data_IF_903882802697
#
_entry.id   IF_903882802697
#
_cell.length_a   1.000
_cell.length_b   1.000
_cell.length_c   1.000
_cell.angle_alpha   90.00
_cell.angle_beta   90.00
_cell.angle_gamma   90.00
#
_symmetry.space_group_name_H-M   'P 1'
#
loop_
_entity.id
_entity.type
_entity.pdbx_description
1 polymer ?
#
# COMPACT_ATOMS: atom_id res chain seq x y z
N UNK A 1 34.53 10.10 3.28
CA UNK A 1 34.29 9.65 1.94
C UNK A 1 32.64 9.65 1.85
N UNK A 2 32.06 10.31 1.53
CA UNK A 2 30.70 10.84 1.48
C UNK A 2 29.97 9.78 0.17
N UNK A 3 29.47 8.85 0.06
CA UNK A 3 28.68 7.87 -1.02
C UNK A 3 27.68 8.94 -1.53
N UNK A 4 28.04 8.40 -2.88
CA UNK A 4 26.95 9.13 -3.91
C UNK A 4 26.26 7.78 -4.02
N UNK A 5 24.95 8.50 -4.54
CA UNK A 5 23.82 7.86 -4.81
C UNK A 5 23.41 7.86 -6.86
N UNK A 6 23.79 7.13 -7.27
CA UNK A 6 22.76 7.61 -8.96
C UNK A 6 21.65 6.70 -9.17
N UNK A 7 20.57 7.32 -9.58
CA UNK A 7 19.38 6.80 -10.02
C UNK A 7 19.17 6.21 -11.65
N UNK A 8 18.55 5.06 -12.01
CA UNK A 8 18.23 4.46 -13.20
C UNK A 8 16.53 4.86 -13.18
N UNK A 9 15.93 4.58 -14.13
CA UNK A 9 14.52 4.35 -14.16
C UNK A 9 14.45 2.51 -14.29
N UNK A 10 13.54 2.16 -13.71
CA UNK A 10 13.48 0.87 -13.85
C UNK A 10 11.84 0.46 -14.41
N UNK A 11 12.05 -0.20 -15.58
CA UNK A 11 11.44 -0.46 -16.49
C UNK A 11 9.95 -1.03 -15.75
N UNK A 12 9.12 0.04 -15.70
CA UNK A 12 7.50 0.07 -15.20
C UNK A 12 6.43 0.52 -16.14
N UNK A 13 5.88 -0.13 -16.87
CA UNK A 13 5.24 -0.15 -17.81
C UNK A 13 3.49 0.28 -17.18
N UNK A 14 3.68 1.29 -16.52
CA UNK A 14 2.22 2.18 -15.53
C UNK A 14 2.83 3.49 -16.20
N UNK A 15 1.77 4.01 -16.43
CA UNK A 15 0.94 5.60 -16.76
C UNK A 15 0.74 6.00 -15.67
N UNK A 16 0.35 5.58 -14.64
CA UNK A 16 -0.21 5.81 -13.51
C UNK A 16 0.27 6.75 -12.82
N UNK A 17 -0.25 7.44 -11.34
CA UNK A 17 0.31 7.81 -10.84
C UNK A 17 1.33 6.70 -9.05
N UNK A 18 2.26 6.69 -9.26
CA UNK A 18 2.74 5.48 -7.99
C UNK A 18 3.27 6.39 -6.92
N UNK A 19 2.55 5.87 -5.92
CA UNK A 19 2.68 7.38 -4.49
C UNK A 19 3.66 6.02 -3.31
N UNK A 20 3.20 4.23 -3.38
CA UNK A 20 3.61 3.51 -2.55
C UNK A 20 4.61 2.70 -3.22
N UNK A 21 5.82 2.39 -2.57
CA UNK A 21 6.43 1.04 -2.48
C UNK A 21 6.65 0.58 -1.09
N UNK A 22 6.99 -0.78 -1.15
CA UNK A 22 7.57 -1.60 -0.43
C UNK A 22 8.73 -2.53 -0.94
N UNK A 23 9.92 -2.64 0.30
CA UNK A 23 10.31 -3.82 -0.58
C UNK A 23 10.39 -4.92 1.01
N UNK A 24 10.46 -6.40 0.75
CA UNK A 24 11.10 -7.13 1.78
C UNK A 24 12.36 -7.43 1.27
N UNK A 25 13.20 -7.34 2.77
CA UNK A 25 14.53 -7.12 2.47
C UNK A 25 15.31 -8.48 2.66
N UNK A 26 14.59 -9.43 3.04
CA UNK A 26 15.00 -10.98 3.22
C UNK A 26 15.32 -11.64 1.86
N UNK A 27 14.62 -11.41 0.90
CA UNK A 27 14.30 -11.77 -0.58
C UNK A 27 14.51 -10.85 -2.09
N UNK A 28 14.14 -9.75 -1.53
CA UNK A 28 14.59 -8.39 -2.73
C UNK A 28 12.68 -8.38 -3.42
N UNK A 29 11.67 -8.84 -3.30
CA UNK A 29 10.47 -8.96 -3.93
C UNK A 29 10.40 -7.08 -3.32
N UNK A 30 9.56 -6.73 -4.28
CA UNK A 30 9.01 -5.04 -4.55
C UNK A 30 7.65 -5.09 -4.57
N UNK A 31 6.59 -4.47 -4.22
CA UNK A 31 5.40 -4.01 -4.23
C UNK A 31 5.84 -2.54 -4.78
N UNK A 32 4.87 -2.01 -5.72
CA UNK A 32 4.17 -0.93 -6.03
C UNK A 32 3.10 -0.32 -5.96
N UNK A 33 2.76 0.43 -5.45
CA UNK A 33 0.83 0.59 -6.13
C UNK A 33 0.85 2.08 -6.30
N UNK A 34 -0.89 2.43 -6.61
CA UNK A 34 -1.08 4.12 -6.92
C UNK A 34 -2.69 4.51 -6.94
N UNK A 35 -2.80 5.11 -7.37
CA UNK A 35 -3.70 5.63 -7.75
C UNK A 35 -5.82 4.74 -7.26
N UNK A 36 -5.32 3.96 -8.83
CA UNK A 36 -6.38 3.34 -9.61
C UNK A 36 -5.74 2.05 -10.39
N UNK A 37 -4.80 1.15 -9.93
CA UNK A 37 -4.20 0.02 -10.62
C UNK A 37 -3.90 -0.93 -10.13
N UNK A 38 -3.80 -0.82 -8.51
CA UNK A 38 -3.67 -1.84 -7.55
C UNK A 38 -2.07 -1.96 -7.66
N UNK A 39 -1.82 -3.12 -7.19
CA UNK A 39 -0.75 -3.48 -6.97
C UNK A 39 0.64 -4.22 -7.94
N UNK A 40 1.27 -3.78 -8.42
CA UNK A 40 2.54 -4.15 -8.95
C UNK A 40 3.51 -4.74 -8.47
N UNK A 41 4.48 -6.30 -8.92
CA UNK A 41 5.02 -6.65 -8.28
C UNK A 41 6.52 -6.88 -8.60
N UNK A 42 7.35 -7.12 -8.16
CA UNK A 42 8.38 -7.56 -8.61
C UNK A 42 9.28 -8.46 -7.41
N UNK A 43 10.44 -9.48 -8.20
CA UNK A 43 10.81 -10.63 -7.68
C UNK A 43 12.35 -10.42 -7.85
N UNK A 44 12.80 -9.48 -8.37
CA UNK A 44 14.09 -9.40 -8.68
C UNK A 44 14.69 -7.35 -8.96
N UNK A 45 14.21 -7.23 -8.34
CA UNK A 45 14.33 -5.96 -7.78
C UNK A 45 14.18 -4.67 -8.70
N UNK A 46 13.10 -4.77 -9.78
CA UNK A 46 12.44 -4.64 -10.33
C UNK A 46 12.60 -4.24 -11.64
N UNK A 47 13.69 -5.56 -12.77
CA UNK A 47 14.31 -5.58 -13.73
C UNK A 47 12.49 -6.10 -14.18
N UNK A 48 11.65 -6.84 -13.87
CA UNK A 48 10.69 -6.91 -14.03
C UNK A 48 9.23 -7.28 -13.17
N UNK A 49 8.37 -6.56 -13.95
CA UNK A 49 6.63 -6.49 -13.25
C UNK A 49 5.88 -7.56 -13.39
N UNK A 50 4.89 -7.75 -12.25
CA UNK A 50 3.37 -7.95 -12.36
C UNK A 50 2.24 -7.41 -11.91
N UNK A 51 1.17 -7.31 -12.50
CA UNK A 51 -0.02 -6.85 -11.84
C UNK A 51 -0.52 -8.12 -10.82
N UNK A 52 -0.55 -7.64 -9.37
CA UNK A 52 -1.21 -8.93 -8.37
C UNK A 52 -2.29 -8.34 -7.47
N UNK A 53 -3.74 -8.14 -8.43
CA UNK A 53 -4.54 -7.70 -7.93
C UNK A 53 -5.53 -8.93 -6.96
N UNK A 54 -5.51 -9.94 -7.14
CA UNK A 54 -5.72 -11.19 -7.00
C UNK A 54 -6.60 -10.82 -5.17
N UNK A 55 -7.79 -10.59 -5.49
CA UNK A 55 -8.52 -10.57 -3.82
C UNK A 55 -8.91 -9.05 -3.22
N UNK A 56 -7.95 -8.27 -4.66
CA UNK A 56 -8.78 -6.72 -4.64
C UNK A 56 -10.11 -6.62 -5.23
N UNK A 57 -11.22 -6.62 -4.51
CA UNK A 57 -12.61 -6.54 -4.68
C UNK A 57 -13.28 -5.96 -3.54
N UNK A 58 -14.18 -4.76 -3.69
CA UNK A 58 -14.44 -4.58 -5.20
C UNK A 58 -13.47 -3.61 -5.76
N UNK A 59 -13.52 -3.26 -6.89
CA UNK A 59 -12.92 -2.39 -7.73
C UNK A 59 -12.50 -1.19 -7.25
N UNK A 60 -13.24 -0.51 -6.13
CA UNK A 60 -12.73 0.67 -5.12
C UNK A 60 -11.49 0.12 -4.54
N UNK A 61 -10.73 -1.20 -4.53
CA UNK A 61 -9.67 -1.03 -3.15
C UNK A 61 -8.30 -1.48 -4.52
N UNK A 62 -8.40 -1.22 -5.99
CA UNK A 62 -7.54 -0.56 -6.84
C UNK A 62 -6.83 0.66 -6.09
N UNK A 63 -7.54 1.52 -5.01
CA UNK A 63 -6.90 2.70 -4.87
C UNK A 63 -6.30 2.18 -3.26
N UNK A 64 -4.46 2.21 -3.74
CA UNK A 64 -4.14 2.08 -2.43
C UNK A 64 -3.34 3.35 -1.68
N UNK A 65 -3.64 3.38 -0.43
CA UNK A 65 -3.03 4.42 0.49
C UNK A 65 -1.84 3.93 0.98
N UNK A 66 -1.87 2.58 1.58
CA UNK A 66 -0.24 2.26 2.10
C UNK A 66 -0.41 0.55 1.54
N UNK A 67 1.31 0.48 1.92
CA UNK A 67 1.67 -0.79 1.47
C UNK A 67 2.81 -1.07 2.45
N UNK A 68 2.74 -2.01 3.32
CA UNK A 68 4.21 -2.73 4.33
C UNK A 68 4.69 -3.91 4.44
N UNK A 69 5.80 -4.42 4.47
CA UNK A 69 5.77 -5.84 4.57
C UNK A 69 5.73 -6.02 6.52
N UNK A 70 5.47 -7.07 6.71
CA UNK A 70 5.46 -7.79 7.87
C UNK A 70 7.17 -7.81 8.78
N UNK A 71 7.51 -6.41 9.68
CA UNK A 71 9.01 -6.88 10.00
C UNK A 71 8.60 -8.10 11.28
N UNK A 72 7.73 -9.18 11.00
CA UNK A 72 7.68 -10.42 12.16
C UNK A 72 7.29 -11.73 11.71
N UNK A 73 6.46 -11.44 10.20
CA UNK A 73 5.69 -12.62 9.80
C UNK A 73 6.55 -12.56 8.01
N UNK A 74 7.07 -13.84 8.04
CA UNK A 74 7.73 -14.02 6.31
C UNK A 74 6.76 -14.18 5.50
N UNK A 75 6.52 -13.50 4.28
CA UNK A 75 5.49 -13.29 3.23
C UNK A 75 4.02 -12.56 3.88
N UNK A 76 4.14 -11.84 4.80
CA UNK A 76 3.48 -11.33 5.63
C UNK A 76 2.98 -9.82 4.68
N UNK A 77 2.21 -9.06 3.62
CA UNK A 77 2.54 -7.66 3.37
C UNK A 77 1.05 -7.28 3.93
N UNK A 78 1.10 -6.15 4.37
CA UNK A 78 -0.52 -5.30 4.74
C UNK A 78 -0.84 -4.48 3.95
N UNK A 79 -2.02 -3.88 3.37
CA UNK A 79 -2.33 -2.62 2.64
C UNK A 79 -3.56 -2.28 3.13
N UNK A 80 -3.57 -1.15 3.05
CA UNK A 80 -4.54 0.28 3.45
C UNK A 80 -5.03 0.13 1.93
N UNK A 81 -6.46 0.01 1.42
CA UNK A 81 -6.79 0.43 0.74
C UNK A 81 -8.68 0.86 0.61
N UNK A 82 -8.82 1.73 -0.56
CA UNK A 82 -10.37 2.32 -0.44
C UNK A 82 -9.89 3.91 -0.86
N UNK A 83 -11.47 4.20 -0.79
CA UNK A 83 -11.56 6.41 -1.36
C UNK A 83 -12.15 6.54 0.51
N UNK A 84 -12.54 6.06 1.03
CA UNK A 84 -13.30 6.69 2.47
C UNK A 84 -13.89 7.87 1.68
N UNK A 85 -14.80 7.50 0.75
CA UNK A 85 -16.29 8.09 0.13
C UNK A 85 -17.30 7.50 1.00
N UNK A 86 -17.41 6.54 1.39
CA UNK A 86 -18.19 5.82 2.33
C UNK A 86 -17.69 4.82 3.59
N UNK A 87 -18.71 4.89 4.21
CA UNK A 87 -18.19 3.82 5.41
C UNK A 87 -17.56 2.40 5.22
N UNK A 88 -17.69 1.81 3.56
CA UNK A 88 -17.91 0.47 3.20
C UNK A 88 -16.79 0.52 1.91
N UNK A 89 -15.94 0.98 1.53
CA UNK A 89 -15.20 1.65 0.31
C UNK A 89 -14.09 1.07 0.79
N UNK A 90 -13.50 1.39 1.65
CA UNK A 90 -11.99 1.19 3.10
C UNK A 90 -11.99 -0.32 3.39
N UNK A 91 -9.97 -0.94 3.59
CA UNK A 91 -10.31 -1.86 3.62
C UNK A 91 -8.43 -2.18 4.12
N UNK A 92 -8.82 -3.30 5.46
CA UNK A 92 -7.16 -3.12 5.81
C UNK A 92 -7.01 -4.64 5.20
N UNK A 93 -6.25 -4.69 4.30
CA UNK A 93 -6.06 -6.05 3.71
C UNK A 93 -4.68 -6.64 4.01
N UNK A 94 -4.85 -8.28 3.95
CA UNK A 94 -3.85 -8.63 4.26
C UNK A 94 -3.28 -9.95 2.84
N UNK A 95 -1.78 -9.98 2.56
CA UNK A 95 -1.37 -11.40 1.71
C UNK A 95 -0.74 -11.84 2.88
N UNK A 96 -0.83 -12.91 3.29
CA UNK A 96 0.09 -14.20 3.33
C UNK A 96 1.14 -14.92 2.53
N UNK A 97 1.40 -14.41 1.20
CA UNK A 97 1.87 -15.50 0.28
C UNK A 97 2.60 -14.37 -0.57
N UNK A 98 3.31 -13.43 0.06
CA UNK A 98 4.20 -12.36 -0.65
C UNK A 98 3.67 -11.75 -1.28
N UNK A 99 2.37 -11.10 -0.98
CA UNK A 99 1.60 -10.41 -2.10
C UNK A 99 0.85 -10.74 -3.48
N UNK A 100 0.98 -11.97 -3.36
CA UNK A 100 0.11 -12.83 -4.50
C UNK A 100 -0.96 -12.57 -4.20
N UNK A 101 -1.71 -13.00 -3.21
CA UNK A 101 -2.97 -12.86 -3.08
C UNK A 101 -3.32 -11.48 -1.81
N UNK A 102 -4.86 -11.55 -1.54
CA UNK A 102 -5.42 -10.46 -0.79
C UNK A 102 -6.45 -11.23 -0.17
N UNK A 103 -6.30 -10.88 1.43
CA UNK A 103 -7.70 -10.87 1.98
C UNK A 103 -7.99 -9.75 2.66
N UNK A 104 -9.32 -9.81 2.91
CA UNK A 104 -9.96 -8.50 3.82
C UNK A 104 -9.65 -8.62 5.41
N UNK A 105 -9.13 -7.96 6.48
CA UNK A 105 -9.15 -8.51 7.44
C UNK A 105 -9.79 -7.41 8.58
N UNK A 106 -10.10 -6.08 8.11
CA UNK A 106 -10.82 -5.24 8.51
C UNK A 106 -10.95 -4.26 7.55
N UNK A 107 -12.57 -3.82 8.05
CA UNK A 107 -12.77 -2.61 7.23
C UNK A 107 -13.17 -1.66 8.27
N UNK A 108 -12.63 -1.59 9.51
CA UNK A 108 -12.67 -0.41 10.65
C UNK A 108 -12.42 1.08 10.11
N UNK A 109 -10.88 0.88 9.37
CA UNK A 109 -10.09 2.02 9.45
C UNK A 109 -10.53 2.53 7.79
N UNK A 110 -10.21 3.76 7.34
CA UNK A 110 -10.60 4.12 5.81
C UNK A 110 -9.74 5.17 5.91
N UNK A 111 -9.12 4.32 4.62
CA UNK A 111 -8.35 4.74 3.85
C UNK A 111 -8.31 5.38 2.24
N UNK A 112 -7.88 6.35 1.85
CA UNK A 112 -8.16 7.34 1.33
C UNK A 112 -7.17 7.23 0.22
N UNK A 113 -6.66 6.57 -0.79
CA UNK A 113 -5.60 5.62 -1.34
C UNK A 113 -5.71 6.62 -2.73
N UNK A 114 -7.08 7.22 -2.97
CA UNK A 114 -7.48 8.21 -4.13
C UNK A 114 -7.77 9.92 -3.69
N UNK A 115 -8.38 10.60 -4.09
CA UNK A 115 -8.73 12.30 -4.09
C UNK A 115 -10.11 11.13 -3.03
N UNK A 116 -9.85 11.93 -1.64
CA UNK A 116 -11.07 11.30 -1.36
C UNK A 116 -12.25 12.28 -1.56
N UNK A 117 -14.05 12.11 -1.39
CA UNK A 117 -14.54 12.61 -1.39
C UNK A 117 -15.00 13.37 -0.43
N UNK A 118 -14.00 13.63 0.46
CA UNK A 118 -14.23 14.00 1.94
C UNK A 118 -13.08 15.16 2.10
N UNK A 119 -13.32 16.51 2.99
CA UNK A 119 -12.35 17.14 2.27
C UNK A 119 -10.69 17.38 3.15
N UNK A 120 -9.73 16.55 2.13
CA UNK A 120 -8.34 16.46 2.71
C UNK A 120 -8.16 18.17 2.56
N UNK A 121 -6.84 18.21 3.51
CA UNK A 121 -5.85 19.54 3.51
C UNK A 121 -5.83 20.03 2.00
N UNK A 122 -5.83 21.44 1.66
CA UNK A 122 -5.74 21.61 0.61
C UNK A 122 -4.33 21.52 -0.18
N UNK A 123 -3.35 21.35 0.65
CA UNK A 123 -2.07 21.50 0.74
C UNK A 123 -1.80 19.58 0.34
N UNK A 124 -2.28 18.57 1.07
CA UNK A 124 -2.37 17.14 1.10
C UNK A 124 -3.85 16.75 0.39
N UNK A 125 -3.67 16.80 -0.89
CA UNK A 125 -4.78 16.40 -1.07
C UNK A 125 -5.01 14.16 -1.60
N UNK A 126 -4.31 14.20 -0.83
CA UNK A 126 -4.50 12.30 -0.74
C UNK A 126 -3.91 11.78 0.88
N UNK A 127 -4.20 11.25 1.14
CA UNK A 127 -3.31 10.25 2.07
C UNK A 127 -2.95 8.89 2.17
N UNK A 128 -2.02 9.54 1.41
CA UNK A 128 -0.73 7.81 0.96
C UNK A 128 0.50 7.96 1.54
N UNK A 129 0.88 6.64 1.74
CA UNK A 129 2.60 6.67 2.03
C UNK A 129 2.68 5.67 3.28
N UNK A 130 3.67 6.36 4.40
CA UNK A 130 3.92 5.76 5.41
C UNK A 130 2.53 5.70 6.35
N UNK A 131 1.63 5.12 6.39
CA UNK A 131 0.53 4.87 7.75
C UNK A 131 0.42 4.24 8.39
N UNK A 132 1.18 3.09 8.23
CA UNK A 132 1.20 1.48 8.88
C UNK A 132 2.81 1.73 9.44
N UNK A 133 2.30 1.12 10.80
CA UNK A 133 3.62 1.01 11.49
C UNK A 133 3.25 -0.57 12.85
N UNK A 134 4.38 -1.26 12.56
CA UNK A 134 4.05 -2.48 13.53
C UNK A 134 5.44 -2.95 14.51
N UNK A 135 4.91 -3.04 15.95
CA UNK A 135 5.73 -2.56 16.91
C UNK A 135 4.95 -3.54 18.01
N UNK A 136 5.42 -4.37 19.25
CA UNK A 136 4.90 -5.17 20.23
C UNK A 136 3.98 -5.63 20.66
N UNK A 137 3.36 -6.14 19.00
CA UNK A 137 2.41 -7.08 18.67
C UNK A 137 1.31 -6.52 18.00
N UNK A 138 1.78 -5.12 17.73
CA UNK A 138 0.76 -4.06 17.22
C UNK A 138 0.57 -4.15 15.84
N UNK A 139 -0.41 -3.42 14.91
CA UNK A 139 -0.27 -2.81 13.79
C UNK A 139 -0.95 -1.67 14.13
N UNK A 140 -0.36 -0.25 13.89
CA UNK A 140 -0.20 0.82 14.11
C UNK A 140 -1.28 1.14 12.71
N UNK A 141 -2.36 1.77 12.86
CA UNK A 141 -2.86 2.49 11.39
C UNK A 141 -3.44 4.28 11.30
N UNK A 142 -2.47 5.12 11.01
CA UNK A 142 -2.97 6.78 10.61
C UNK A 142 -3.95 6.62 9.60
N UNK A 143 -4.33 7.51 9.60
CA UNK A 143 -5.80 8.11 9.06
C UNK A 143 -5.88 9.49 8.54
N UNK A 144 -6.33 10.10 7.86
CA UNK A 144 -6.22 11.29 7.72
C UNK A 144 -6.97 12.49 8.95
N UNK A 145 -8.70 11.77 8.65
CA UNK A 145 -9.20 12.56 9.44
C UNK A 145 -9.73 11.71 10.55
N UNK A 146 -9.30 10.27 11.16
CA UNK A 146 -9.74 9.84 12.41
C UNK A 146 -8.83 9.56 13.15
N UNK A 147 -7.53 9.88 13.31
CA UNK A 147 -6.50 9.60 14.14
C UNK A 147 -5.60 8.30 13.75
N UNK A 148 -5.40 7.84 14.66
CA UNK A 148 -4.92 6.43 14.81
C UNK A 148 -5.38 5.40 15.24
N UNK A 149 -5.35 4.00 14.71
CA UNK A 149 -5.98 3.01 15.46
C UNK A 149 -4.70 2.08 15.84
N UNK A 150 -4.80 0.90 16.29
CA UNK A 150 -4.32 -0.40 16.93
C UNK A 150 -4.87 -1.40 16.55
N UNK A 151 -4.15 -2.64 16.53
CA UNK A 151 -5.26 -3.92 16.38
C UNK A 151 -5.30 -4.20 18.00
#
# INVERSE_FOLDING_TARGET
MSTRYSFRPLRFDAGGYVSMIALDTSNGTLEVAGDIQGFSRSEDYGDHWRIVNRGLYPDFWHRVACVAWSATETNTVYACVGDASTTSDSGFLVSTDGGKTWTLRSSTVHFAGNHAASPLPTNHPRSTGNLLAQGGGFIYAATYSEGVFHT
#
